data_IF_980839229375
#
_entry.id   IF_980839229375
#
_cell.length_a   1.000
_cell.length_b   1.000
_cell.length_c   1.000
_cell.angle_alpha   90.00
_cell.angle_beta   90.00
_cell.angle_gamma   90.00
#
_symmetry.space_group_name_H-M   'P 1'
#
loop_
_entity.id
_entity.type
_entity.pdbx_description
1 polymer ?
#
# COMPACT_ATOMS: atom_id res chain seq x y z
N UNK A 1 -41.55 -34.92 26.58
CA UNK A 1 -40.96 -33.45 25.32
C UNK A 1 -40.03 -34.55 24.51
N UNK A 2 -40.96 -33.64 23.07
CA UNK A 2 -40.72 -35.00 22.08
C UNK A 2 -39.44 -34.47 21.49
N UNK A 3 -38.62 -35.75 21.10
CA UNK A 3 -37.23 -35.88 20.75
C UNK A 3 -36.66 -34.58 19.11
N UNK A 4 -38.18 -34.99 18.49
CA UNK A 4 -37.94 -33.70 17.38
C UNK A 4 -38.09 -32.53 17.47
N UNK A 5 -38.90 -32.14 18.94
CA UNK A 5 -38.98 -30.28 18.86
C UNK A 5 -37.82 -30.12 19.84
N UNK A 6 -36.64 -31.08 20.42
CA UNK A 6 -35.22 -30.64 20.67
C UNK A 6 -34.58 -30.34 19.85
N UNK A 7 -34.42 -31.44 18.75
CA UNK A 7 -33.38 -31.39 17.41
C UNK A 7 -34.10 -29.74 17.01
N UNK A 8 -35.35 -29.69 16.56
CA UNK A 8 -35.48 -28.49 15.92
C UNK A 8 -34.86 -27.05 16.72
N UNK A 9 -35.01 -27.09 17.77
CA UNK A 9 -34.35 -25.68 18.24
C UNK A 9 -32.95 -25.84 18.25
N UNK A 10 -31.94 -27.21 18.69
CA UNK A 10 -31.06 -27.34 18.27
C UNK A 10 -30.14 -26.55 16.98
N UNK A 11 -31.01 -26.99 16.36
CA UNK A 11 -31.41 -27.15 14.41
C UNK A 11 -30.92 -25.65 14.36
N UNK A 12 -32.01 -24.88 14.64
CA UNK A 12 -32.18 -23.53 14.72
C UNK A 12 -31.61 -22.75 15.44
N UNK A 13 -30.89 -22.88 16.61
CA UNK A 13 -29.70 -21.92 17.51
C UNK A 13 -28.38 -22.16 16.78
N UNK A 14 -28.42 -23.39 16.05
CA UNK A 14 -27.05 -23.57 15.36
C UNK A 14 -27.07 -22.63 13.98
N UNK A 15 -28.10 -22.45 13.56
CA UNK A 15 -27.95 -21.72 11.77
C UNK A 15 -28.22 -19.90 12.64
N UNK A 16 -28.41 -19.50 14.05
CA UNK A 16 -28.77 -18.39 14.26
C UNK A 16 -27.76 -17.63 14.91
N UNK A 17 -26.37 -18.37 14.98
CA UNK A 17 -24.92 -18.22 15.27
C UNK A 17 -24.37 -17.94 13.77
N UNK A 18 -24.81 -18.33 12.42
CA UNK A 18 -24.00 -17.87 11.43
C UNK A 18 -23.72 -16.53 11.01
N UNK A 19 -24.46 -15.42 11.54
CA UNK A 19 -24.58 -13.89 10.81
C UNK A 19 -23.66 -13.17 11.70
N UNK A 20 -22.15 -13.65 11.72
CA UNK A 20 -21.15 -12.65 12.82
C UNK A 20 -19.50 -12.63 11.69
N UNK A 21 -19.71 -12.95 10.64
CA UNK A 21 -18.59 -13.16 9.65
C UNK A 21 -18.61 -11.66 8.77
N UNK A 22 -19.43 -10.43 9.26
CA UNK A 22 -18.64 -9.01 8.48
C UNK A 22 -17.61 -8.90 8.17
N UNK A 23 -16.99 -9.18 7.07
CA UNK A 23 -15.80 -8.91 6.43
C UNK A 23 -15.61 -7.58 6.72
N UNK A 24 -15.04 -6.84 7.93
CA UNK A 24 -14.88 -5.87 7.54
C UNK A 24 -13.62 -5.30 6.81
N UNK A 25 -13.98 -4.71 6.24
CA UNK A 25 -12.87 -4.27 4.73
C UNK A 25 -11.70 -3.56 5.05
N UNK A 26 -10.42 -4.57 4.91
CA UNK A 26 -9.30 -3.70 5.34
C UNK A 26 -9.08 -2.76 4.39
N UNK A 27 -8.60 -1.43 5.19
CA UNK A 27 -7.53 -0.56 4.17
C UNK A 27 -6.63 -1.15 3.25
N UNK A 28 -6.69 -1.47 1.96
CA UNK A 28 -6.29 -1.86 1.03
C UNK A 28 -4.37 -1.43 1.32
N UNK A 29 -3.71 -2.26 0.72
CA UNK A 29 -1.99 -2.33 0.78
C UNK A 29 -1.58 -1.57 0.07
N UNK A 30 -0.93 -0.60 -0.45
CA UNK A 30 -0.40 0.36 -1.80
C UNK A 30 0.84 0.22 -1.04
N UNK A 31 1.42 -0.08 -1.98
CA UNK A 31 3.03 0.40 -2.20
C UNK A 31 3.70 1.31 -3.32
N UNK A 32 4.75 2.25 -2.71
CA UNK A 32 5.11 3.59 -3.18
C UNK A 32 6.32 3.33 -3.43
N UNK A 33 6.63 2.75 -4.85
CA UNK A 33 7.82 2.66 -5.39
C UNK A 33 8.49 3.67 -6.23
N UNK A 34 9.20 4.10 -5.28
CA UNK A 34 10.07 5.62 -5.51
C UNK A 34 11.30 5.70 -6.20
N UNK A 35 11.46 6.25 -6.97
CA UNK A 35 12.87 6.16 -8.12
C UNK A 35 13.21 7.57 -8.29
N UNK A 36 12.97 8.47 -7.14
CA UNK A 36 13.37 9.94 -7.43
C UNK A 36 12.83 11.14 -8.30
N UNK A 37 12.99 11.72 -8.68
CA UNK A 37 12.64 12.94 -9.59
C UNK A 37 12.43 13.95 -8.92
N UNK A 38 11.53 14.88 -9.33
CA UNK A 38 11.55 16.23 -8.84
C UNK A 38 10.50 16.01 -7.22
N UNK A 39 9.84 15.00 -7.27
CA UNK A 39 8.95 15.03 -5.90
C UNK A 39 9.87 14.75 -4.41
N UNK A 40 10.85 14.23 -4.88
CA UNK A 40 11.45 13.61 -3.53
C UNK A 40 13.10 14.91 -3.56
N UNK A 41 12.94 15.65 -4.94
CA UNK A 41 13.78 17.04 -4.36
C UNK A 41 13.95 17.90 -3.31
N UNK A 42 14.84 18.64 -2.95
CA UNK A 42 14.56 19.47 -2.38
C UNK A 42 15.62 20.53 -3.35
N UNK A 43 15.08 22.47 -2.10
CA UNK A 43 15.78 23.34 -2.80
C UNK A 43 15.50 24.10 -1.03
N UNK A 44 16.80 24.99 -1.58
CA UNK A 44 17.45 25.28 -0.20
C UNK A 44 16.36 26.51 0.55
N UNK A 45 15.44 26.96 -0.28
CA UNK A 45 14.50 27.94 -0.14
C UNK A 45 12.98 27.29 -1.15
N UNK A 46 11.79 28.15 -1.15
CA UNK A 46 10.65 27.60 -1.32
C UNK A 46 11.16 28.61 -2.95
N UNK A 47 11.90 29.83 -2.99
CA UNK A 47 11.76 30.69 -3.57
C UNK A 47 12.77 30.99 -4.36
N UNK A 48 13.96 29.59 -3.99
CA UNK A 48 15.07 29.47 -4.72
C UNK A 48 15.04 28.56 -5.85
N UNK A 49 15.94 29.27 -6.98
CA UNK A 49 16.26 28.52 -8.19
C UNK A 49 17.35 27.01 -7.78
N UNK A 50 17.63 27.41 -6.96
CA UNK A 50 18.81 26.17 -6.48
C UNK A 50 18.02 24.96 -5.96
N UNK A 51 17.90 23.91 -6.80
CA UNK A 51 17.01 22.79 -6.45
C UNK A 51 18.49 21.49 -6.82
N UNK A 52 17.52 19.92 -6.55
CA UNK A 52 18.53 19.39 -6.49
C UNK A 52 17.38 17.65 -6.21
N UNK A 53 16.96 17.30 -7.73
CA UNK A 53 16.15 16.50 -7.48
C UNK A 53 16.57 15.22 -6.95
N UNK A 54 16.02 14.06 -6.64
CA UNK A 54 16.25 12.58 -5.52
C UNK A 54 16.90 12.63 -4.95
N UNK A 55 16.57 13.87 -3.44
CA UNK A 55 17.34 13.53 -2.26
C UNK A 55 16.74 13.21 -1.05
N UNK A 56 15.42 13.51 -1.05
CA UNK A 56 14.55 12.86 -0.42
C UNK A 56 14.02 11.20 0.18
N UNK A 57 14.55 10.58 0.87
CA UNK A 57 13.98 8.82 1.18
C UNK A 57 12.56 8.97 0.88
N UNK A 58 12.12 7.77 0.18
CA UNK A 58 10.66 7.64 -0.22
C UNK A 58 9.68 7.85 1.27
N UNK A 59 10.50 7.05 2.24
CA UNK A 59 9.59 7.45 3.96
C UNK A 59 9.56 8.98 4.53
N UNK A 60 10.57 10.15 3.78
CA UNK A 60 10.20 11.36 4.29
C UNK A 60 9.45 11.86 3.51
N UNK A 61 8.88 11.18 2.42
CA UNK A 61 8.07 11.65 1.43
C UNK A 61 6.49 11.54 1.52
N UNK A 62 6.64 9.93 2.14
CA UNK A 62 5.10 9.60 2.52
C UNK A 62 4.74 9.94 3.75
N UNK A 63 5.76 10.43 4.66
CA UNK A 63 5.96 10.91 6.22
C UNK A 63 5.05 12.70 5.87
N UNK A 64 5.26 13.30 4.89
CA UNK A 64 4.92 14.59 4.51
C UNK A 64 3.21 14.30 3.86
N UNK A 65 2.58 13.38 4.15
CA UNK A 65 1.18 13.03 3.61
C UNK A 65 0.60 12.61 4.74
N UNK A 66 0.72 12.63 6.34
CA UNK A 66 -0.05 11.63 7.13
C UNK A 66 -1.22 11.02 6.82
N UNK A 67 -2.29 11.46 5.94
CA UNK A 67 -3.70 11.80 5.68
C UNK A 67 -3.70 10.46 4.88
N UNK A 68 -2.59 10.01 4.09
CA UNK A 68 -2.81 8.49 3.67
C UNK A 68 -2.94 7.20 4.29
N UNK A 69 -2.60 7.44 5.53
CA UNK A 69 -2.31 5.94 6.49
C UNK A 69 -4.42 6.01 6.58
N UNK A 70 -5.20 6.96 7.01
CA UNK A 70 -6.64 6.85 6.71
C UNK A 70 -7.18 6.28 5.67
N UNK A 71 -7.07 6.41 4.36
CA UNK A 71 -7.20 5.59 3.39
C UNK A 71 -6.88 4.43 2.95
N UNK A 72 -5.47 4.36 2.92
CA UNK A 72 -4.64 2.65 2.94
C UNK A 72 -3.48 2.19 3.77
N UNK A 73 -3.20 0.94 3.36
CA UNK A 73 -2.22 0.72 4.37
C UNK A 73 -0.10 1.35 3.44
N UNK A 74 0.02 2.32 3.66
CA UNK A 74 1.07 2.46 2.77
C UNK A 74 2.75 1.98 3.05
N UNK A 75 2.95 1.11 2.33
CA UNK A 75 4.66 0.53 2.32
C UNK A 75 5.67 1.43 1.02
N UNK A 76 6.35 2.14 1.74
CA UNK A 76 7.55 2.78 0.72
C UNK A 76 8.51 2.03 0.79
N UNK A 77 9.10 2.00 -0.75
CA UNK A 77 10.56 1.18 -1.44
C UNK A 77 11.14 2.05 -2.36
N UNK A 78 12.09 2.20 -1.70
CA UNK A 78 13.30 2.82 -2.86
C UNK A 78 13.56 2.02 -3.89
N UNK A 79 13.17 2.20 -5.22
CA UNK A 79 14.14 1.78 -6.60
C UNK A 79 15.38 1.85 -7.01
N UNK A 80 15.12 3.25 -7.00
CA UNK A 80 16.51 3.99 -7.44
C UNK A 80 15.90 5.77 -6.54
N UNK A 81 17.29 6.44 -7.21
CA UNK A 81 16.97 7.70 -6.92
C UNK A 81 17.90 8.64 -7.64
N UNK A 82 17.49 8.66 -8.92
CA UNK A 82 17.97 9.76 -9.75
C UNK A 82 16.66 10.88 -10.29
N UNK A 83 17.52 11.61 -11.27
CA UNK A 83 16.58 12.52 -11.98
C UNK A 83 15.77 11.69 -13.21
N UNK A 84 14.89 12.16 -13.88
CA UNK A 84 14.03 11.19 -14.87
C UNK A 84 14.56 11.43 -15.90
N UNK A 85 14.96 12.04 -16.28
CA UNK A 85 15.92 12.32 -17.53
C UNK A 85 17.28 11.48 -17.27
N UNK A 86 17.99 10.97 -16.28
CA UNK A 86 18.65 10.02 -16.15
C UNK A 86 18.24 8.57 -16.07
N UNK A 87 17.25 8.10 -15.98
CA UNK A 87 16.55 7.03 -16.38
C UNK A 87 17.48 6.11 -17.40
N UNK A 88 17.36 4.59 -16.70
CA UNK A 88 18.37 3.47 -17.35
C UNK A 88 17.82 2.63 -17.17
N UNK A 89 17.89 1.61 -18.39
CA UNK A 89 17.39 0.14 -18.64
C UNK A 89 17.28 -0.50 -17.54
N UNK A 90 18.21 -0.62 -16.28
CA UNK A 90 18.61 -1.14 -15.67
C UNK A 90 17.92 -1.21 -14.05
N UNK A 91 17.19 0.52 -14.30
CA UNK A 91 16.47 0.58 -13.06
C UNK A 91 15.17 0.16 -13.79
N UNK A 92 14.47 0.28 -15.21
CA UNK A 92 13.34 0.06 -15.58
C UNK A 92 12.91 -1.92 -15.44
N UNK A 93 14.11 -2.35 -15.73
CA UNK A 93 13.85 -3.72 -15.52
C UNK A 93 14.07 -4.05 -13.58
N UNK A 94 14.47 -3.33 -13.04
CA UNK A 94 14.05 -3.65 -11.25
C UNK A 94 12.48 -3.60 -11.11
N UNK A 95 12.17 -2.34 -11.22
CA UNK A 95 10.72 -1.35 -11.39
C UNK A 95 10.18 -2.46 -11.68
N UNK A 96 9.63 -3.06 -12.90
CA UNK A 96 9.05 -3.65 -13.34
C UNK A 96 9.01 -5.01 -12.82
N UNK A 97 10.46 -5.86 -12.54
CA UNK A 97 10.70 -7.10 -11.69
C UNK A 97 9.47 -7.65 -10.34
N UNK A 98 9.93 -5.63 -9.80
CA UNK A 98 9.14 -5.47 -8.25
C UNK A 98 8.01 -5.76 -8.37
N UNK A 99 7.51 -4.86 -9.47
CA UNK A 99 6.08 -4.85 -9.59
C UNK A 99 5.30 -5.86 -9.56
N UNK A 100 5.91 -6.63 -10.47
CA UNK A 100 5.28 -8.24 -10.75
C UNK A 100 5.35 -9.17 -9.64
N UNK A 101 6.40 -9.07 -8.75
CA UNK A 101 6.96 -10.05 -7.43
C UNK A 101 5.55 -9.37 -6.50
N UNK A 102 5.48 -8.05 -6.29
CA UNK A 102 4.26 -7.38 -5.19
C UNK A 102 2.99 -8.37 -5.76
N UNK A 103 2.21 -8.30 -7.00
CA UNK A 103 1.08 -8.15 -7.53
C UNK A 103 1.24 -9.76 -7.08
N UNK A 104 2.19 -10.38 -7.85
CA UNK A 104 1.89 -12.13 -7.73
C UNK A 104 2.17 -13.35 -6.37
N UNK A 105 2.61 -12.68 -4.98
CA UNK A 105 2.85 -12.49 -4.02
C UNK A 105 1.48 -11.97 -2.99
N UNK A 106 0.38 -11.23 -3.73
CA UNK A 106 -0.55 -10.70 -3.00
C UNK A 106 -0.31 -9.62 -1.53
N UNK A 107 0.87 -8.83 -2.30
CA UNK A 107 0.97 -8.16 -1.26
C UNK A 107 1.14 -6.78 -1.74
N UNK A 108 0.60 -5.94 -2.68
CA UNK A 108 -0.07 -5.27 -2.93
C UNK A 108 -1.68 -5.51 -4.17
N UNK A 109 -2.44 -4.41 -3.13
CA UNK A 109 -3.87 -4.07 -3.52
C UNK A 109 -3.31 -2.94 -4.86
N UNK A 110 -2.09 -2.23 -4.96
CA UNK A 110 -2.30 -0.96 -5.82
C UNK A 110 0.02 -0.53 -5.64
#
# INVERSE_FOLDING_TARGET
MNKYLLKKMTFALLLALLPILSAAASLPEISVLATGGTIAGSGASATGSAYKAAVSPVEKVIAAVPELNQIAKIRGEQICNISSQDMKIEYWLKLAARINQLFRLGLADG
#
